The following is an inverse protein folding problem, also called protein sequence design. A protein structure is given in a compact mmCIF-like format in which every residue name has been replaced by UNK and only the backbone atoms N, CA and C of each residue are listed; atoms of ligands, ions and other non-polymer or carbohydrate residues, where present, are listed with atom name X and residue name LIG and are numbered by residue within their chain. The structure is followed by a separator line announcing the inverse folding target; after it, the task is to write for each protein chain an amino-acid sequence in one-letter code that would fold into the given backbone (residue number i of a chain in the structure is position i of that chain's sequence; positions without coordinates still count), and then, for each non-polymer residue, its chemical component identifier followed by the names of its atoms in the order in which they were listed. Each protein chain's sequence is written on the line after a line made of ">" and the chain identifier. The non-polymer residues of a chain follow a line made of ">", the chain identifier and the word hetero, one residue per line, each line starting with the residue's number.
data_IF_752614375692
#
_entry.id   IF_752614375692
#
_cell.length_a   1.000
_cell.length_b   1.000
_cell.length_c   1.000
_cell.angle_alpha   90.00
_cell.angle_beta   90.00
_cell.angle_gamma   90.00
#
_symmetry.space_group_name_H-M   'P 1'
#
loop_
_entity.id
_entity.type
_entity.pdbx_description
1 polymer ?
#
# COMPACT_ATOMS: atom_id res chain seq x y z
N UNK A 1 3.64 10.48 15.33
CA UNK A 1 2.58 10.67 13.81
C UNK A 1 3.50 9.71 12.72
N UNK A 2 2.96 8.92 11.69
CA UNK A 2 3.73 8.57 10.52
C UNK A 2 3.87 9.91 9.88
N UNK A 3 3.66 10.67 9.76
CA UNK A 3 4.24 11.64 8.96
C UNK A 3 5.98 11.91 9.17
N UNK A 4 6.45 11.82 10.33
CA UNK A 4 8.10 11.52 11.22
C UNK A 4 8.30 11.09 10.78
N UNK A 5 7.85 9.35 9.99
CA UNK A 5 8.59 8.58 10.22
C UNK A 5 9.00 8.87 8.61
N UNK A 6 8.56 9.63 7.61
CA UNK A 6 9.60 9.82 6.38
C UNK A 6 10.29 11.06 6.19
N UNK A 7 10.61 11.38 7.41
CA UNK A 7 11.43 12.60 7.42
C UNK A 7 12.32 11.93 8.30
N UNK A 8 12.13 10.63 8.84
CA UNK A 8 12.97 9.87 9.47
C UNK A 8 14.04 9.05 8.38
N UNK A 9 13.57 8.68 7.44
CA UNK A 9 13.83 7.72 6.41
C UNK A 9 15.14 8.10 5.61
N UNK A 10 15.23 9.85 5.76
CA UNK A 10 16.25 10.33 4.52
C UNK A 10 17.48 9.66 4.95
N UNK A 11 18.23 9.57 5.91
CA UNK A 11 19.60 9.11 6.20
C UNK A 11 19.55 7.41 7.05
N UNK A 12 20.82 6.56 6.32
CA UNK A 12 20.58 5.51 7.44
C UNK A 12 20.48 4.93 9.01
N UNK A 13 21.59 6.31 9.26
CA UNK A 13 21.56 6.61 10.76
C UNK A 13 20.09 7.27 11.20
N UNK A 14 19.51 8.02 10.54
CA UNK A 14 18.30 8.14 11.24
C UNK A 14 17.05 7.12 10.94
N UNK A 15 17.39 5.98 10.44
CA UNK A 15 16.28 4.88 10.51
C UNK A 15 16.95 4.22 11.37
N UNK A 16 17.86 3.87 11.65
CA UNK A 16 18.04 2.88 13.08
C UNK A 16 17.49 3.60 14.25
N UNK A 17 17.35 5.23 14.03
CA UNK A 17 16.80 6.27 14.90
C UNK A 17 15.31 6.20 15.15
N UNK A 18 15.00 6.27 13.96
CA UNK A 18 13.24 5.91 13.94
C UNK A 18 12.70 4.41 14.38
N UNK A 19 13.48 3.37 14.07
CA UNK A 19 13.26 2.39 14.85
C UNK A 19 13.59 2.40 16.15
N UNK A 20 14.20 2.81 16.75
CA UNK A 20 14.41 2.76 17.82
C UNK A 20 13.54 3.56 18.96
N UNK A 21 13.06 4.63 18.30
CA UNK A 21 12.31 5.34 18.59
C UNK A 21 10.63 4.78 18.75
N UNK A 22 10.24 3.72 17.43
CA UNK A 22 9.22 2.96 17.38
C UNK A 22 9.11 1.80 18.01
N UNK A 23 10.07 1.33 18.50
CA UNK A 23 10.28 0.10 19.36
C UNK A 23 10.11 0.79 20.79
N UNK A 24 10.19 2.05 21.28
CA UNK A 24 10.39 2.66 22.80
C UNK A 24 8.12 2.98 22.47
N UNK A 25 7.78 3.06 21.80
CA UNK A 25 6.59 3.72 21.61
C UNK A 25 5.64 2.60 22.07
N UNK A 26 5.18 2.18 22.73
CA UNK A 26 4.70 1.25 23.65
C UNK A 26 2.84 1.90 23.32
N UNK A 27 2.58 2.93 22.68
CA UNK A 27 1.09 3.24 23.20
C UNK A 27 0.45 2.99 21.61
N UNK A 28 2.03 2.78 20.49
CA UNK A 28 1.14 2.77 19.21
C UNK A 28 1.13 1.23 18.77
N UNK A 29 1.49 -0.01 19.40
CA UNK A 29 1.64 -1.69 19.42
C UNK A 29 0.45 -2.15 19.36
N UNK A 30 -0.60 -1.55 19.35
CA UNK A 30 -2.09 -2.30 18.99
C UNK A 30 -2.34 -1.76 17.81
N UNK A 31 -2.11 -0.42 16.67
CA UNK A 31 -2.38 -0.35 15.53
C UNK A 31 -1.24 -1.12 14.92
N UNK A 32 -1.91 -1.45 13.38
CA UNK A 32 -1.64 -2.28 12.04
C UNK A 32 -0.56 -1.27 11.72
N UNK A 33 -0.73 0.08 11.26
CA UNK A 33 0.35 0.45 11.14
C UNK A 33 1.56 1.00 11.42
N UNK A 34 1.98 1.12 12.85
CA UNK A 34 2.85 0.51 13.68
C UNK A 34 3.56 -0.78 13.10
N UNK A 35 3.13 -1.57 12.93
CA UNK A 35 3.85 -3.25 12.38
C UNK A 35 4.42 -2.95 11.08
N UNK A 36 3.18 -2.76 10.40
CA UNK A 36 3.66 -2.23 8.89
C UNK A 36 5.16 -1.41 8.51
N UNK A 37 4.72 -0.21 9.08
CA UNK A 37 5.86 0.71 8.90
C UNK A 37 7.21 -0.55 9.78
N UNK A 38 7.32 -0.83 11.01
CA UNK A 38 8.59 -1.28 11.50
C UNK A 38 8.82 -2.83 10.84
N UNK A 39 8.08 -3.24 10.22
CA UNK A 39 8.40 -4.08 9.38
C UNK A 39 9.21 -3.70 8.07
N UNK A 40 8.69 -2.86 7.61
CA UNK A 40 9.06 -2.50 5.96
C UNK A 40 10.86 -1.80 6.68
N UNK A 41 10.71 -0.86 7.37
CA UNK A 41 12.23 -0.55 7.98
C UNK A 41 12.77 -1.52 8.73
N UNK A 42 12.79 -2.54 9.78
CA UNK A 42 13.43 -3.56 9.47
C UNK A 42 13.97 -4.08 7.91
N UNK A 43 13.00 -4.59 7.07
CA UNK A 43 13.63 -4.96 6.03
C UNK A 43 14.21 -4.46 5.17
N UNK A 44 14.15 -3.12 5.33
CA UNK A 44 15.21 -1.59 4.60
C UNK A 44 16.56 -1.81 5.27
N UNK A 45 16.89 -2.44 6.46
CA UNK A 45 17.97 -2.72 7.06
C UNK A 45 18.58 -4.02 7.15
N UNK A 46 18.05 -5.03 6.62
CA UNK A 46 18.33 -6.52 6.57
C UNK A 46 18.20 -6.68 7.50
N UNK A 47 17.07 -6.46 8.69
CA UNK A 47 16.32 -7.51 9.63
C UNK A 47 15.47 -8.11 9.41
N UNK A 48 15.70 -9.01 8.63
CA UNK A 48 14.58 -9.66 7.99
C UNK A 48 13.69 -10.87 9.32
N UNK A 49 13.99 -11.52 9.85
CA UNK A 49 13.67 -11.50 11.00
C UNK A 49 12.61 -11.12 12.03
N UNK A 50 13.46 -9.79 12.35
CA UNK A 50 12.84 -9.01 12.90
C UNK A 50 10.91 -8.32 11.87
N UNK A 51 11.88 -8.26 10.81
CA UNK A 51 10.62 -7.40 9.66
C UNK A 51 9.57 -8.58 9.80
N UNK A 52 9.79 -9.68 8.99
CA UNK A 52 9.18 -11.28 9.66
C UNK A 52 8.01 -11.00 10.87
N UNK A 53 8.87 -10.48 12.00
CA UNK A 53 7.86 -10.98 13.05
C UNK A 53 7.44 -9.18 13.16
N UNK A 54 7.07 -8.27 12.72
CA UNK A 54 6.81 -7.28 12.98
C UNK A 54 5.28 -7.85 11.80
N UNK A 55 5.88 -7.65 10.74
CA UNK A 55 4.57 -8.14 10.12
C UNK A 55 3.57 -9.14 10.31
N UNK A 56 4.19 -10.18 11.20
CA UNK A 56 3.52 -11.32 11.49
C UNK A 56 2.32 -10.72 12.61
N UNK A 57 2.90 -9.52 13.77
CA UNK A 57 1.88 -8.74 14.46
C UNK A 57 0.68 -7.69 13.64
N UNK A 58 1.08 -7.35 12.65
CA UNK A 58 0.30 -6.71 11.75
C UNK A 58 -0.89 -7.73 11.33
N UNK A 59 -0.41 -8.81 10.58
CA UNK A 59 -1.04 -9.82 10.29
C UNK A 59 -2.43 -10.38 11.91
N UNK A 60 -1.68 -10.49 12.38
CA UNK A 60 -2.38 -11.12 14.29
C UNK A 60 -3.62 -9.56 14.52
N UNK A 61 -3.63 -8.57 13.88
CA UNK A 61 -4.29 -7.22 14.23
C UNK A 61 -5.54 -7.49 13.08
N UNK A 62 -4.61 -7.62 12.06
CA UNK A 62 -6.08 -7.86 10.90
C UNK A 62 -6.85 -8.95 11.02
N UNK A 63 -6.52 -10.17 11.17
CA UNK A 63 -6.99 -11.14 11.45
C UNK A 63 -7.91 -11.28 12.34
N UNK A 64 -7.47 -10.70 14.00
CA UNK A 64 -9.06 -10.58 15.04
C UNK A 64 -9.55 -9.23 14.33
N UNK A 65 -9.31 -8.30 13.69
CA UNK A 65 -10.62 -7.85 12.95
C UNK A 65 -11.38 -8.15 12.05
N UNK A 66 -11.05 -8.99 10.96
CA UNK A 66 -11.83 -9.54 9.90
C UNK A 66 -12.50 -10.90 10.61
N UNK A 67 -12.27 -11.18 11.44
CA UNK A 67 -12.99 -12.24 12.22
C UNK A 67 -13.78 -11.67 12.96
N UNK A 68 -13.99 -10.24 13.70
CA UNK A 68 -15.19 -9.84 14.28
C UNK A 68 -15.80 -9.49 13.11
N UNK A 69 -15.67 -8.65 11.88
CA UNK A 69 -16.23 -8.28 10.81
C UNK A 69 -17.19 -9.21 10.32
N UNK A 70 -16.67 -10.70 10.12
CA UNK A 70 -17.81 -11.71 9.72
C UNK A 70 -18.71 -11.78 10.52
N UNK A 71 -18.31 -11.42 12.11
CA UNK A 71 -19.40 -12.17 12.92
C UNK A 71 -20.51 -10.49 13.03
N UNK A 72 -19.81 -9.29 12.82
CA UNK A 72 -20.65 -8.35 12.80
C UNK A 72 -21.25 -8.51 11.83
N UNK A 73 -21.25 -8.71 10.43
CA UNK A 73 -21.66 -9.06 9.11
C UNK A 73 -22.87 -10.20 9.12
N UNK A 74 -22.94 -11.09 10.32
CA UNK A 74 -24.04 -12.17 10.36
C UNK A 74 -25.44 -10.94 11.31
N UNK A 75 -24.79 -9.93 11.82
CA UNK A 75 -25.97 -9.41 13.11
C UNK A 75 -26.13 -7.69 12.57
N UNK A 76 -26.04 -7.77 11.50
CA UNK A 76 -25.75 -5.98 11.09
C UNK A 76 -27.36 -5.09 11.36
N UNK A 77 -27.01 -4.42 12.33
CA UNK A 77 -27.93 -3.18 12.93
C UNK A 77 -27.43 -2.17 13.07
N UNK A 78 -26.59 -1.79 11.85
CA UNK A 78 -25.77 -0.65 11.46
C UNK A 78 -26.49 -0.05 10.76
N UNK A 79 -27.62 1.37 11.62
CA UNK A 79 -27.94 2.45 10.97
C UNK A 79 -26.77 3.17 10.43
N UNK A 80 -27.45 4.53 10.12
CA UNK A 80 -26.71 5.63 9.92
C UNK A 80 -26.21 6.42 10.78
N UNK A 81 -25.67 5.75 11.38
CA UNK A 81 -24.78 6.45 12.92
C UNK A 81 -23.68 6.05 12.58
N UNK A 82 -22.97 5.32 12.14
CA UNK A 82 -21.58 4.79 11.87
C UNK A 82 -21.27 5.84 10.68
N UNK A 83 -21.64 6.37 10.17
CA UNK A 83 -21.39 7.90 8.96
C UNK A 83 -21.22 8.94 9.72
N UNK A 84 -21.54 9.18 11.14
CA UNK A 84 -21.13 10.08 12.09
C UNK A 84 -19.55 10.27 12.27
N UNK A 85 -19.15 9.23 12.53
CA UNK A 85 -17.81 8.72 13.07
C UNK A 85 -16.75 9.45 11.96
N UNK A 86 -15.62 10.20 12.51
CA UNK A 86 -15.06 10.85 11.50
C UNK A 86 -14.03 9.76 11.20
N UNK A 87 -12.75 10.11 9.90
CA UNK A 87 -12.30 8.82 9.05
C UNK A 87 -11.04 8.83 10.00
N UNK A 88 -10.67 9.85 10.38
CA UNK A 88 -9.33 9.72 11.60
C UNK A 88 -9.57 9.33 12.83
N UNK A 89 -10.87 8.69 12.89
CA UNK A 89 -11.39 7.88 14.09
C UNK A 89 -11.59 7.00 13.72
N UNK A 90 -11.86 6.04 12.60
CA UNK A 90 -11.59 4.52 11.97
C UNK A 90 -10.54 3.89 12.31
N UNK A 91 -10.57 2.55 12.79
CA UNK A 91 -9.73 1.85 13.07
C UNK A 91 -8.96 1.71 11.82
N UNK A 92 -7.58 1.77 11.59
CA UNK A 92 -6.99 1.40 10.48
C UNK A 92 -6.17 -0.07 10.30
N UNK A 93 -6.82 -0.87 9.39
CA UNK A 93 -6.59 -2.37 9.08
C UNK A 93 -5.98 -2.04 8.02
N UNK A 94 -5.57 -1.69 7.10
CA UNK A 94 -5.08 -1.28 5.65
C UNK A 94 -5.90 -1.67 4.86
N UNK A 95 -6.08 -0.83 3.67
CA UNK A 95 -6.53 -0.94 2.50
C UNK A 95 -5.98 -2.30 1.92
N UNK A 96 -7.13 -2.51 0.67
CA UNK A 96 -6.70 -4.13 -0.23
C UNK A 96 -5.40 -4.16 -0.81
N UNK A 97 -4.61 -3.43 -1.50
CA UNK A 97 -3.40 -3.51 -1.67
C UNK A 97 -2.32 -3.46 -0.65
N UNK A 98 -2.99 -3.13 0.84
CA UNK A 98 -1.60 -2.79 1.83
C UNK A 98 -1.77 -3.88 2.46
N UNK A 99 -2.85 -4.89 2.46
CA UNK A 99 -2.94 -5.98 2.73
C UNK A 99 -2.22 -7.12 2.30
N UNK A 100 -2.30 -7.09 0.52
CA UNK A 100 -1.85 -7.84 -0.09
C UNK A 100 -0.33 -7.73 -0.19
N UNK A 101 0.17 -6.39 -0.24
CA UNK A 101 1.50 -6.03 -0.07
C UNK A 101 2.20 -6.51 1.27
N UNK A 102 1.85 -6.37 2.10
CA UNK A 102 2.34 -6.83 3.71
C UNK A 102 2.67 -8.29 3.31
N UNK A 103 2.50 -9.19 2.97
CA UNK A 103 2.75 -10.21 2.58
C UNK A 103 3.53 -10.90 1.42
N UNK A 104 3.61 -10.31 0.32
CA UNK A 104 4.24 -9.67 -1.00
C UNK A 104 5.57 -9.41 -0.26
N UNK A 105 5.69 -8.32 0.68
CA UNK A 105 7.09 -7.91 1.41
C UNK A 105 7.81 -8.74 2.54
N UNK A 106 6.67 -9.56 3.14
CA UNK A 106 6.85 -10.60 4.12
C UNK A 106 7.69 -11.73 3.90
N UNK A 107 6.90 -12.58 2.87
CA UNK A 107 7.77 -13.68 1.47
C UNK A 107 8.59 -13.48 0.48
N UNK A 108 9.23 -12.20 0.36
CA UNK A 108 10.92 -11.47 0.67
C UNK A 108 11.39 -11.52 1.57
N UNK A 109 11.19 -11.30 3.05
CA UNK A 109 11.87 -11.27 3.50
C UNK A 109 12.14 -12.63 3.87
N UNK A 110 11.22 -13.95 4.11
CA UNK A 110 12.04 -14.99 3.74
C UNK A 110 12.72 -15.70 2.56
N UNK A 111 12.13 -14.91 1.82
CA UNK A 111 13.03 -15.76 0.06
C UNK A 111 14.97 -15.10 0.72
N UNK A 112 14.66 -13.80 1.44
CA UNK A 112 16.59 -13.19 1.72
C UNK A 112 17.19 -14.03 2.66
N UNK A 113 16.21 -14.77 3.67
CA UNK A 113 16.70 -15.81 4.49
C UNK A 113 17.00 -16.89 3.62
N UNK A 114 16.53 -17.68 2.49
CA UNK A 114 16.58 -18.41 1.63
C UNK A 114 16.06 -19.79 1.98
N UNK A 115 14.52 -19.26 2.71
CA UNK A 115 13.37 -19.74 3.07
C UNK A 115 12.67 -19.79 1.69
N UNK A 116 13.06 -20.37 0.43
CA UNK A 116 11.66 -20.37 -0.39
C UNK A 116 10.73 -20.96 -0.38
N UNK A 117 10.19 -22.09 0.38
CA UNK A 117 9.62 -22.40 0.80
C UNK A 117 8.61 -21.89 1.81
N UNK A 118 9.21 -20.86 3.04
CA UNK A 118 8.24 -20.15 3.58
C UNK A 118 7.75 -18.99 3.08
N UNK A 119 8.57 -18.18 1.73
CA UNK A 119 8.27 -17.43 0.54
C UNK A 119 7.08 -17.96 0.44
N UNK A 120 6.48 -18.76 -0.48
CA UNK A 120 5.98 -19.34 -1.33
C UNK A 120 4.67 -19.97 -0.28
N UNK A 121 4.92 -20.06 1.31
CA UNK A 121 3.59 -19.71 1.32
C UNK A 121 3.06 -18.51 2.18
N UNK A 122 3.87 -17.72 2.20
CA UNK A 122 3.55 -16.11 2.38
C UNK A 122 3.21 -15.94 0.92
N UNK A 123 3.24 -16.13 -0.06
CA UNK A 123 2.99 -15.87 -1.37
C UNK A 123 0.94 -16.15 -1.42
N UNK A 124 1.09 -17.99 -1.16
CA UNK A 124 -0.33 -18.49 -0.84
C UNK A 124 -1.21 -17.40 -0.13
N UNK A 125 -1.01 -16.86 1.08
CA UNK A 125 -1.68 -16.00 2.26
C UNK A 125 -2.22 -15.03 1.44
N UNK A 126 -0.80 -13.99 0.41
CA UNK A 126 -1.59 -12.42 -0.04
C UNK A 126 -2.71 -13.36 -1.19
N UNK A 127 -2.36 -14.03 -1.71
CA UNK A 127 -3.45 -14.78 -3.20
C UNK A 127 -5.01 -14.93 -2.37
N UNK A 128 -4.84 -15.51 -0.88
CA UNK A 128 -5.77 -15.52 -0.30
C UNK A 128 -6.64 -14.37 0.09
N UNK A 129 -6.23 -13.23 0.57
CA UNK A 129 -6.26 -12.14 1.31
C UNK A 129 -7.03 -11.27 -0.30
N UNK A 130 -6.95 -11.33 -1.42
CA UNK A 130 -6.98 -11.16 -2.46
C UNK A 130 -8.48 -11.30 -2.82
N UNK A 131 -8.52 -12.66 -2.53
CA UNK A 131 -9.79 -13.23 -2.77
C UNK A 131 -11.11 -12.55 -1.42
N UNK A 132 -10.66 -12.79 -0.64
CA UNK A 132 -11.04 -12.08 0.96
C UNK A 132 -11.47 -10.08 0.49
N UNK A 133 -10.70 -9.88 -0.25
CA UNK A 133 -10.90 -8.74 -0.41
C UNK A 133 -12.15 -8.20 -1.22
N UNK A 134 -12.06 -9.27 -2.39
CA UNK A 134 -12.92 -9.35 -3.68
C UNK A 134 -14.15 -9.63 -3.05
N UNK A 135 -14.08 -10.63 -2.27
CA UNK A 135 -15.78 -10.37 -1.63
C UNK A 135 -16.37 -9.01 -0.60
N UNK A 136 -15.43 -8.61 0.21
CA UNK A 136 -15.76 -7.49 1.10
C UNK A 136 -15.65 -6.39 0.01
N UNK A 137 -14.98 -5.97 -1.23
CA UNK A 137 -15.42 -4.84 -1.86
C UNK A 137 -17.18 -4.98 -2.88
N UNK A 138 -17.45 -6.51 -2.81
CA UNK A 138 -18.72 -6.58 -3.35
C UNK A 138 -19.63 -6.15 -2.30
N UNK A 139 -19.90 -6.25 -1.12
CA UNK A 139 -20.65 -5.95 -0.06
C UNK A 139 -20.56 -4.77 -0.04
N UNK A 140 -19.47 -4.12 0.51
CA UNK A 140 -19.35 -2.63 0.34
C UNK A 140 -19.88 -1.99 -0.74
N UNK A 141 -19.53 -1.91 -1.65
CA UNK A 141 -20.65 -1.69 -2.95
C UNK A 141 -21.86 -2.13 -2.93
N UNK A 142 -22.39 -3.08 -2.46
CA UNK A 142 -23.82 -3.17 -2.34
C UNK A 142 -24.36 -2.27 -0.75
N UNK A 143 -23.60 -2.12 0.17
CA UNK A 143 -24.08 -1.11 1.20
C UNK A 143 -23.75 0.34 1.15
N UNK A 144 -23.00 0.47 0.51
CA UNK A 144 -23.00 1.91 -0.08
C UNK A 144 -24.34 2.19 -1.09
N UNK A 145 -24.96 1.32 -2.01
CA UNK A 145 -26.51 1.62 -2.64
C UNK A 145 -27.69 1.75 -1.31
N UNK A 146 -27.66 0.74 -0.25
CA UNK A 146 -28.67 0.71 0.62
C UNK A 146 -28.94 2.48 1.34
N UNK A 147 -27.39 2.59 1.78
CA UNK A 147 -27.37 3.88 2.66
C UNK A 147 -27.20 5.32 1.92
N UNK A 148 -27.23 5.59 0.25
CA UNK A 148 -27.42 6.33 -0.63
C UNK A 148 -29.02 6.35 -0.40
N UNK A 149 -30.30 5.00 -0.36
CA UNK A 149 -31.00 5.06 -0.48
C UNK A 149 -31.89 6.29 0.76
N UNK A 150 -31.39 5.83 2.33
CA UNK A 150 -31.19 6.16 3.41
C UNK A 150 -31.14 7.65 3.57
N UNK A 151 -30.17 8.32 2.81
CA UNK A 151 -29.96 10.04 3.58
C UNK A 151 -31.11 10.57 2.52
N UNK A 152 -31.49 11.19 3.53
CA UNK A 152 -32.05 12.71 2.85
C UNK A 152 -31.64 13.12 1.66
N UNK A 153 -32.27 14.34 0.87
CA UNK A 153 -31.38 15.09 -0.33
C UNK A 153 -30.71 14.43 -1.28
N UNK A 154 -30.67 13.44 -1.68
CA UNK A 154 -29.84 12.79 -2.54
C UNK A 154 -28.83 13.38 -3.17
N UNK A 155 -27.54 13.72 -2.31
CA UNK A 155 -26.08 14.23 -2.66
C UNK A 155 -25.70 13.53 -4.19
N UNK A 156 -25.35 14.48 -5.19
CA UNK A 156 -24.51 14.15 -6.06
C UNK A 156 -23.15 13.27 -5.71
N UNK A 157 -23.20 11.86 -5.07
CA UNK A 157 -22.04 11.64 -4.80
C UNK A 157 -21.11 10.50 -5.60
N UNK A 158 -21.85 10.51 -6.53
CA UNK A 158 -21.24 9.76 -8.35
C UNK A 158 -20.60 10.48 -8.77
N UNK A 159 -20.27 12.06 -8.79
CA UNK A 159 -19.12 13.22 -9.82
C UNK A 159 -18.08 13.39 -8.36
N UNK A 160 -16.84 13.43 -8.82
CA UNK A 160 -15.82 13.94 -8.28
C UNK A 160 -16.50 15.89 -7.86
N UNK A 161 -16.52 16.37 -6.75
CA UNK A 161 -16.58 17.61 -6.69
C UNK A 161 -15.78 18.80 -6.91
N UNK A 162 -16.10 19.96 -7.57
CA UNK A 162 -15.59 20.63 -8.26
C UNK A 162 -14.63 21.26 -7.33
N UNK A 163 -13.21 21.61 -7.49
CA UNK A 163 -12.16 21.95 -7.09
C UNK A 163 -11.27 20.50 -5.71
N UNK A 164 -11.70 19.72 -5.78
CA UNK A 164 -11.50 18.94 -5.40
C UNK A 164 -9.84 18.05 -5.79
N UNK A 165 -8.95 18.29 -5.06
CA UNK A 165 -7.38 18.20 -5.59
C UNK A 165 -6.84 16.92 -6.33
N UNK A 166 -7.64 15.79 -5.79
CA UNK A 166 -7.63 14.66 -6.49
C UNK A 166 -8.36 14.50 -7.81
N UNK A 167 -8.87 15.09 -8.31
CA UNK A 167 -9.78 15.23 -9.39
C UNK A 167 -8.77 14.67 -10.86
N UNK A 168 -8.23 15.18 -10.85
CA UNK A 168 -7.02 14.62 -12.25
C UNK A 168 -6.29 13.12 -11.97
N UNK A 169 -5.75 12.70 -10.66
CA UNK A 169 -5.41 11.64 -10.26
C UNK A 169 -6.32 10.71 -10.39
N UNK A 170 -7.50 10.64 -9.82
CA UNK A 170 -8.65 9.59 -9.91
C UNK A 170 -9.07 9.84 -11.42
N UNK A 171 -8.69 10.22 -12.05
CA UNK A 171 -8.94 10.31 -13.60
C UNK A 171 -8.12 9.67 -14.99
N UNK A 172 -6.82 9.96 -14.13
CA UNK A 172 -5.48 9.00 -14.41
C UNK A 172 -6.06 7.67 -15.68
N UNK A 173 -5.19 7.41 -16.32
CA UNK A 173 -5.50 6.29 -17.23
C UNK A 173 -5.47 4.85 -17.10
N UNK A 174 -4.32 4.96 -16.07
CA UNK A 174 -4.03 3.79 -15.28
C UNK A 174 -4.52 3.32 -14.54
N UNK A 175 -4.91 4.26 -13.55
CA UNK A 175 -5.88 4.74 -12.73
C UNK A 175 -7.85 3.67 -12.91
N UNK A 176 -8.09 4.08 -14.26
CA UNK A 176 -9.17 3.86 -14.60
C UNK A 176 -9.21 2.44 -15.22
N UNK A 177 -8.00 2.48 -16.22
CA UNK A 177 -7.89 1.16 -16.60
C UNK A 177 -7.67 -0.18 -15.28
N UNK A 178 -7.44 0.33 -13.99
CA UNK A 178 -7.15 -1.10 -13.45
C UNK A 178 -8.45 -1.76 -12.92
N UNK A 179 -8.35 -3.03 -13.50
CA UNK A 179 -9.52 -3.90 -12.62
C UNK A 179 -10.21 -3.38 -11.17
N UNK A 180 -8.83 -3.66 -10.13
CA UNK A 180 -9.31 -3.50 -8.55
C UNK A 180 -7.64 -2.73 -7.78
N UNK A 181 -8.00 -2.87 -7.16
CA UNK A 181 -6.76 -2.04 -5.94
C UNK A 181 -6.12 -2.94 -5.18
N UNK A 182 -6.20 -4.23 -5.38
CA UNK A 182 -5.42 -5.19 -4.71
C UNK A 182 -5.04 -6.25 -4.91
N UNK A 183 -4.94 -6.71 -6.38
CA UNK A 183 -3.86 -7.23 -7.12
C UNK A 183 -2.87 -6.28 -8.11
N UNK A 184 -1.64 -6.72 -8.00
CA UNK A 184 -0.57 -6.52 -8.76
C UNK A 184 0.22 -7.73 -9.33
N UNK A 185 0.33 -7.40 -10.39
CA UNK A 185 1.40 -7.73 -11.19
C UNK A 185 2.99 -8.23 -10.61
N UNK A 186 3.41 -7.43 -9.93
CA UNK A 186 4.80 -7.22 -8.96
C UNK A 186 4.70 -8.94 -8.36
N UNK A 187 3.34 -8.94 -7.38
CA UNK A 187 3.67 -9.86 -6.18
C UNK A 187 3.33 -11.27 -6.85
N UNK A 188 2.58 -11.32 -8.10
CA UNK A 188 2.17 -12.45 -9.02
C UNK A 188 3.67 -13.26 -9.37
N UNK A 189 4.31 -11.94 -9.79
CA UNK A 189 5.86 -12.49 -10.96
C UNK A 189 6.89 -12.87 -9.49
N UNK A 190 6.84 -12.21 -8.30
CA UNK A 190 7.98 -12.52 -7.34
C UNK A 190 6.99 -13.57 -6.71
N UNK A 191 5.90 -13.94 -6.97
CA UNK A 191 4.95 -15.67 -6.25
C UNK A 191 5.64 -16.69 -7.56
N UNK A 192 5.72 -16.38 -8.43
CA UNK A 192 6.17 -17.28 -9.75
C UNK A 192 7.59 -17.25 -9.52
N UNK A 193 8.12 -16.35 -9.20
CA UNK A 193 9.79 -16.75 -8.72
C UNK A 193 10.13 -17.75 -7.75
N UNK A 194 9.51 -17.22 -6.20
CA UNK A 194 9.88 -18.06 -5.34
C UNK A 194 9.22 -19.55 -5.30
N UNK A 195 8.44 -19.76 -5.49
CA UNK A 195 7.76 -20.76 -5.98
C UNK A 195 8.36 -22.07 -6.91
N UNK A 196 8.75 -21.38 -7.99
CA UNK A 196 10.00 -21.89 -9.08
C UNK A 196 11.30 -22.53 -8.11
N UNK A 197 11.70 -21.16 -7.82
CA UNK A 197 12.86 -21.49 -6.77
C UNK A 197 12.64 -22.98 -5.80
N UNK A 198 11.49 -22.90 -5.16
CA UNK A 198 11.11 -23.86 -4.35
C UNK A 198 10.41 -24.93 -4.92
N UNK A 199 10.54 -25.45 -6.42
CA UNK A 199 10.10 -26.39 -6.81
C UNK A 199 8.46 -26.61 -6.99
N UNK A 200 7.49 -25.50 -6.77
CA UNK A 200 6.56 -25.72 -6.97
C UNK A 200 6.18 -24.90 -8.48
N UNK A 201 6.49 -26.05 -9.14
CA UNK A 201 5.92 -25.91 -10.69
C UNK A 201 4.79 -24.98 -11.02
N UNK A 202 3.74 -26.03 -10.48
CA UNK A 202 2.20 -25.68 -10.42
C UNK A 202 1.62 -23.85 -10.18
N UNK A 203 2.16 -23.88 -9.00
CA UNK A 203 1.72 -22.86 -8.32
C UNK A 203 2.50 -21.73 -9.02
N UNK A 204 3.77 -22.10 -9.73
CA UNK A 204 4.82 -20.97 -10.32
C UNK A 204 4.11 -20.33 -11.53
N UNK A 205 3.96 -21.76 -12.58
CA UNK A 205 3.03 -21.31 -13.58
C UNK A 205 1.54 -20.26 -13.70
N UNK A 206 0.52 -20.51 -12.44
CA UNK A 206 -0.76 -19.82 -12.13
C UNK A 206 -0.24 -18.49 -12.05
N UNK A 207 1.14 -18.79 -11.40
CA UNK A 207 1.28 -16.71 -10.40
C UNK A 207 1.69 -16.16 -11.84
N UNK A 208 2.82 -16.83 -12.80
CA UNK A 208 3.37 -15.93 -13.66
C UNK A 208 1.74 -15.65 -14.72
N UNK A 209 1.13 -16.99 -15.18
CA UNK A 209 0.43 -16.35 -16.08
C UNK A 209 -1.02 -15.01 -15.80
N UNK A 210 -1.15 -14.48 -14.09
CA UNK A 210 -1.45 -13.91 -13.48
C UNK A 210 -0.84 -12.65 -13.26
N UNK A 211 0.33 -12.80 -13.55
CA UNK A 211 1.88 -11.32 -13.83
C UNK A 211 1.21 -10.88 -15.00
N UNK A 212 1.37 -11.66 -16.18
CA UNK A 212 1.18 -11.33 -17.49
C UNK A 212 0.06 -11.00 -17.81
N UNK A 213 -0.98 -11.48 -17.36
CA UNK A 213 -2.31 -10.97 -17.39
C UNK A 213 -3.02 -9.46 -16.85
N UNK A 214 -2.07 -8.85 -15.53
CA UNK A 214 -2.55 -7.99 -14.93
C UNK A 214 -1.05 -7.28 -15.96
N UNK A 215 0.07 -7.12 -16.30
CA UNK A 215 1.02 -6.53 -16.85
C UNK A 215 1.72 -7.67 -17.81
N UNK A 216 1.84 -7.04 -19.54
CA UNK A 216 2.18 -7.94 -20.02
C UNK A 216 4.11 -7.97 -20.34
N UNK A 217 4.25 -6.95 -19.62
CA UNK A 217 5.93 -6.49 -19.12
C UNK A 217 6.55 -7.40 -18.05
N UNK A 218 5.48 -8.32 -17.49
CA UNK A 218 5.76 -9.26 -16.65
C UNK A 218 6.93 -10.70 -17.25
N UNK A 219 6.16 -10.55 -18.39
CA UNK A 219 6.61 -11.78 -19.43
C UNK A 219 8.37 -12.25 -19.77
N UNK A 220 9.03 -10.62 -19.36
CA UNK A 220 10.33 -10.07 -19.45
C UNK A 220 10.88 -10.93 -18.56
N UNK A 221 10.11 -11.02 -17.49
CA UNK A 221 10.96 -11.74 -16.24
C UNK A 221 11.16 -13.34 -16.29
N UNK A 222 10.12 -14.16 -17.26
CA UNK A 222 10.13 -15.44 -17.70
C UNK A 222 10.83 -15.66 -18.92
N UNK A 223 10.78 -14.64 -19.58
CA UNK A 223 11.72 -15.17 -20.40
C UNK A 223 12.85 -16.13 -21.25
N UNK A 224 12.81 -16.85 -21.67
CA UNK A 224 14.22 -17.94 -21.57
C UNK A 224 15.02 -16.88 -21.93
N UNK A 225 16.39 -17.50 -21.56
CA UNK A 225 17.71 -16.71 -22.12
C UNK A 225 18.05 -17.23 -23.23
N UNK A 226 18.27 -16.22 -24.43
CA UNK A 226 18.80 -15.95 -25.85
C UNK A 226 20.40 -16.34 -25.06
N UNK A 227 21.26 -16.44 -24.60
CA UNK A 227 22.60 -17.21 -24.10
C UNK A 227 22.34 -18.39 -24.14
N UNK A 228 23.62 -19.25 -24.80
CA UNK A 228 23.67 -20.57 -24.27
C UNK A 228 23.91 -20.95 -23.04
N UNK A 229 22.71 -21.68 -22.31
CA UNK A 229 23.40 -22.01 -20.77
C UNK A 229 25.00 -23.19 -20.94
N UNK A 230 25.60 -22.95 -20.13
CA UNK A 230 26.82 -23.34 -19.32
C UNK A 230 27.05 -23.94 -18.43
N UNK A 231 27.91 -24.60 -17.44
CA UNK A 231 27.89 -24.90 -15.94
C UNK A 231 27.94 -24.15 -15.12
N UNK A 232 28.16 -22.70 -15.86
CA UNK A 232 28.74 -21.36 -14.78
C UNK A 232 27.74 -20.73 -15.19
N UNK A 233 27.35 -20.70 -16.10
CA UNK A 233 25.78 -19.85 -15.69
C UNK A 233 24.38 -20.34 -14.78
N UNK A 234 24.26 -19.08 -14.24
CA UNK A 234 23.44 -18.94 -13.65
C UNK A 234 22.01 -18.04 -14.04
N UNK A 235 20.96 -17.82 -13.24
CA UNK A 235 19.65 -16.79 -13.67
C UNK A 235 19.88 -15.84 -12.03
N UNK A 236 19.84 -14.73 -12.92
CA UNK A 236 19.92 -13.20 -11.32
C UNK A 236 18.73 -12.72 -11.25
N UNK A 237 18.38 -13.05 -10.09
CA UNK A 237 16.56 -12.31 -10.24
C UNK A 237 16.97 -10.85 -9.30
N UNK A 238 16.33 -10.05 -10.23
CA UNK A 238 16.55 -8.62 -9.39
C UNK A 238 15.59 -7.70 -8.60
N UNK A 239 14.87 -7.54 -7.78
CA UNK A 239 14.00 -7.22 -7.53
C UNK A 239 14.50 -5.75 -6.60
N UNK A 240 13.81 -4.42 -7.15
CA UNK A 240 14.09 -3.20 -6.59
C UNK A 240 13.09 -3.05 -6.28
N UNK A 241 12.55 -2.34 -4.80
CA UNK A 241 11.43 -1.12 -4.50
C UNK A 241 12.31 0.30 -4.78
N UNK A 242 11.91 0.91 -4.84
CA UNK A 242 11.45 2.52 -5.16
C UNK A 242 10.50 3.11 -4.56
N UNK A 243 11.13 4.60 -3.55
CA UNK A 243 9.80 5.13 -3.09
C UNK A 243 9.17 5.16 -1.83
N UNK A 244 8.73 5.96 -1.70
CA UNK A 244 7.13 5.63 -0.37
C UNK A 244 6.16 6.08 -1.11
N UNK A 245 5.00 5.28 -0.88
CA UNK A 245 3.70 5.00 -0.85
C UNK A 245 2.82 6.61 -0.64
N UNK A 246 2.03 7.00 -1.14
CA UNK A 246 1.33 8.17 -1.13
C UNK A 246 0.52 8.52 0.61
N UNK A 247 0.89 9.77 0.94
CA UNK A 247 0.41 9.98 2.34
C UNK A 247 -0.97 10.52 2.02
N UNK A 248 -1.81 10.15 3.15
CA UNK A 248 -3.18 10.62 3.07
C UNK A 248 -3.36 12.26 3.66
N UNK A 249 -4.18 12.57 3.51
CA UNK A 249 -4.25 13.75 4.21
C UNK A 249 -5.98 14.01 3.72
N UNK A 250 -6.63 15.52 4.13
CA UNK A 250 -7.80 16.07 4.49
C UNK A 250 -7.91 16.94 3.46
N UNK A 251 -8.73 17.04 2.59
CA UNK A 251 -9.19 17.87 1.38
C UNK A 251 -10.91 18.76 2.11
N UNK A 252 -10.41 19.97 2.16
CA UNK A 252 -11.70 20.92 2.67
C UNK A 252 -12.38 21.37 1.28
N UNK A 253 -13.47 20.79 0.90
CA UNK A 253 -14.44 21.35 -0.02
C UNK A 253 -15.86 21.71 0.24
N UNK A 254 -15.79 23.39 -0.31
CA UNK A 254 -17.42 23.88 -0.56
C UNK A 254 -18.24 22.96 -1.37
N UNK A 255 -19.00 21.88 -0.64
CA UNK A 255 -19.93 21.34 -1.32
C UNK A 255 -21.71 22.64 -1.35
N UNK A 256 -22.02 22.27 -2.26
CA UNK A 256 -23.77 23.29 -2.74
C UNK A 256 -24.37 21.90 -1.94
N UNK A 257 -25.51 22.27 -0.96
CA UNK A 257 -26.45 21.77 -0.28
C UNK A 257 -28.13 21.83 -1.37
N UNK A 258 -28.07 22.17 -2.52
CA UNK A 258 -29.02 22.24 -3.16
C UNK A 258 -30.83 22.09 -2.18
N UNK A 259 -30.96 21.34 -1.92
CA UNK A 259 -32.31 20.91 -0.68
C UNK A 259 -32.02 22.03 0.16
N UNK A 260 -30.99 22.43 0.80
CA UNK A 260 -31.00 23.50 1.90
C UNK A 260 -30.40 24.91 1.98
N UNK A 261 -30.55 25.31 0.21
CA UNK A 261 -30.11 26.56 0.00
C UNK A 261 -29.06 26.84 0.72
N UNK A 262 -28.05 26.30 1.06
CA UNK A 262 -26.58 27.00 1.75
C UNK A 262 -25.61 26.28 1.06
N UNK A 263 -24.17 26.40 1.29
CA UNK A 263 -23.03 25.98 1.32
C UNK A 263 -22.33 25.08 2.51
N UNK A 264 -21.92 24.07 2.52
CA UNK A 264 -21.22 23.12 3.18
C UNK A 264 -19.51 22.99 3.21
N UNK A 265 -18.70 23.04 3.98
CA UNK A 265 -17.46 22.33 4.06
C UNK A 265 -17.38 20.95 4.18
N UNK A 266 -17.04 20.00 3.32
CA UNK A 266 -16.68 18.34 3.64
C UNK A 266 -15.37 18.47 3.61
N UNK A 267 -14.94 17.64 4.25
CA UNK A 267 -13.99 16.97 4.92
C UNK A 267 -13.72 15.46 3.77
N UNK A 268 -12.88 15.81 2.43
CA UNK A 268 -12.72 14.39 2.18
C UNK A 268 -11.55 13.59 2.15
N UNK A 269 -11.14 12.57 1.99
CA UNK A 269 -9.81 11.97 2.17
C UNK A 269 -8.73 12.35 0.88
N UNK A 270 -7.83 13.08 1.18
CA UNK A 270 -6.98 13.20 -0.15
C UNK A 270 -5.39 12.31 0.06
N UNK A 271 -4.96 12.44 -0.97
CA UNK A 271 -3.07 11.72 -1.25
C UNK A 271 -2.42 12.78 -1.36
N UNK A 272 -1.66 12.96 -0.63
CA UNK A 272 -0.12 13.84 -1.77
C UNK A 272 0.60 12.59 -2.42
N UNK A 273 1.69 12.83 -3.56
CA UNK A 273 2.50 12.41 -4.36
C UNK A 273 3.09 11.56 -3.05
N UNK A 274 3.54 10.60 -4.19
CA UNK A 274 4.76 9.70 -3.52
C UNK A 274 6.47 10.38 -3.36
N UNK A 275 6.68 10.24 -2.63
CA UNK A 275 8.13 10.63 -2.48
C UNK A 275 9.16 9.51 -2.99
N UNK A 276 10.41 10.37 -3.12
CA UNK A 276 11.44 9.42 -3.10
C UNK A 276 11.55 8.52 -4.78
N UNK A 277 10.55 8.70 -5.13
CA UNK A 277 10.04 7.58 -6.67
C UNK A 277 11.19 7.57 -7.73
N UNK A 278 11.61 6.48 -7.62
CA UNK A 278 12.59 6.00 -9.60
C UNK A 278 12.04 5.85 -10.21
N UNK A 279 11.77 6.73 -11.86
CA UNK A 279 11.07 6.21 -12.64
C UNK A 279 11.35 5.17 -13.60
N UNK A 280 12.93 5.18 -13.18
CA UNK A 280 13.52 3.99 -14.31
C UNK A 280 14.43 3.54 -13.22
N UNK A 281 14.51 1.87 -13.45
CA UNK A 281 16.12 0.78 -13.32
C UNK A 281 16.42 0.24 -14.32
N UNK A 282 18.03 0.27 -14.05
CA UNK A 282 18.75 -0.78 -15.47
C UNK A 282 19.20 -1.39 -14.61
N UNK A 283 19.24 -2.82 -14.77
CA UNK A 283 20.09 -4.10 -15.12
C UNK A 283 21.31 -4.20 -15.89
N UNK A 284 22.57 -4.36 -15.58
CA UNK A 284 23.44 -4.60 -16.44
C UNK A 284 24.16 -6.17 -15.77
N UNK A 285 24.79 -7.15 -17.32
CA UNK A 285 25.27 -8.29 -16.60
C UNK A 285 26.20 -8.27 -17.43
N UNK A 286 27.67 -9.08 -17.40
CA UNK A 286 28.54 -8.77 -18.56
C UNK A 286 27.87 -10.03 -19.80
N UNK A 287 27.25 -10.89 -19.45
CA UNK A 287 26.68 -11.91 -20.60
C UNK A 287 25.30 -11.32 -21.22
N UNK A 288 24.64 -9.94 -20.85
CA UNK A 288 23.68 -9.78 -21.67
C UNK A 288 24.02 -7.89 -21.59
N UNK A 289 24.80 -7.43 -21.28
CA UNK A 289 24.60 -5.70 -21.40
C UNK A 289 23.83 -5.43 -20.43
N UNK A 290 23.22 -3.84 -20.97
CA UNK A 290 22.19 -3.19 -20.01
C UNK A 290 20.98 -3.21 -20.37
N UNK A 291 20.09 -3.90 -19.51
CA UNK A 291 18.40 -3.74 -20.14
C UNK A 291 17.52 -3.26 -18.87
N UNK A 292 16.82 -2.52 -19.26
CA UNK A 292 15.84 -1.78 -18.78
C UNK A 292 15.30 -3.13 -17.58
N UNK A 293 14.78 -2.72 -16.26
CA UNK A 293 13.64 -3.67 -15.48
C UNK A 293 12.33 -3.14 -15.30
N UNK A 294 11.54 -3.98 -16.08
CA UNK A 294 10.13 -3.21 -15.73
C UNK A 294 9.39 -2.98 -14.19
N UNK A 295 8.99 -2.09 -14.51
CA UNK A 295 8.13 -1.63 -13.48
C UNK A 295 6.63 -2.45 -13.19
N UNK A 296 6.45 -3.39 -12.08
CA UNK A 296 5.69 -3.72 -11.80
C UNK A 296 4.18 -3.43 -10.62
N UNK A 297 4.74 -2.80 -9.77
CA UNK A 297 4.01 -2.01 -9.04
C UNK A 297 4.33 -0.57 -8.70
N UNK A 298 2.94 -0.42 -8.45
CA UNK A 298 2.85 1.24 -8.66
C UNK A 298 1.86 1.69 -7.52
N UNK A 299 2.00 1.57 -6.37
CA UNK A 299 1.14 1.76 -5.60
C UNK A 299 0.34 2.81 -5.13
N UNK A 300 0.78 4.41 -5.78
CA UNK A 300 0.04 5.32 -6.06
C UNK A 300 -0.77 5.45 -6.89
N UNK A 301 -0.62 4.66 -8.34
CA UNK A 301 -2.39 4.08 -8.82
C UNK A 301 -2.89 3.29 -8.14
N UNK A 302 -2.60 1.94 -7.33
CA UNK A 302 -3.56 1.78 -6.37
C UNK A 302 -4.25 2.54 -5.08
N UNK A 303 -3.17 2.96 -4.67
CA UNK A 303 -3.98 4.05 -3.67
C UNK A 303 -5.02 4.62 -3.96
N UNK A 304 -4.88 5.51 -5.45
CA UNK A 304 -5.66 6.69 -6.22
C UNK A 304 -7.14 5.81 -6.84
N UNK A 305 -7.13 4.13 -7.06
CA UNK A 305 -7.76 3.38 -7.61
C UNK A 305 -8.86 3.34 -6.12
N UNK A 306 -8.58 2.80 -4.94
CA UNK A 306 -8.79 2.41 -3.83
C UNK A 306 -9.71 3.94 -3.41
N UNK A 307 -8.98 4.77 -3.22
CA UNK A 307 -9.85 6.36 -2.96
C UNK A 307 -11.32 6.81 -4.17
N UNK A 308 -10.65 6.40 -5.34
CA UNK A 308 -12.08 6.39 -6.31
C UNK A 308 -13.27 5.24 -6.37
N UNK A 309 -13.13 4.33 -6.19
CA UNK A 309 -13.56 3.70 -5.63
C UNK A 309 -14.36 3.38 -4.28
N UNK A 310 -13.92 4.12 -3.21
CA UNK A 310 -14.77 4.79 -1.81
C UNK A 310 -14.98 6.02 -1.87
N UNK A 311 -15.06 7.17 -3.22
CA UNK A 311 -15.35 8.10 -3.22
C UNK A 311 -16.20 7.95 -3.13
N UNK A 312 -17.43 7.80 -3.63
CA UNK A 312 -18.81 8.29 -3.16
C UNK A 312 -19.33 8.09 -1.84
N UNK A 313 -19.20 7.12 -1.41
CA UNK A 313 -19.42 6.28 0.58
C UNK A 313 -18.78 7.65 1.23
N UNK A 314 -17.26 8.69 0.46
CA UNK A 314 -16.89 9.22 1.57
C UNK A 314 -17.68 10.90 1.33
N UNK A 315 -18.01 10.83 0.21
CA UNK A 315 -18.98 12.18 -0.15
C UNK A 315 -20.38 12.52 0.58
N UNK A 316 -20.75 10.63 0.68
CA UNK A 316 -21.84 10.92 1.49
C UNK A 316 -21.35 10.79 3.14
N UNK A 317 -21.12 10.36 4.09
CA UNK A 317 -20.13 10.30 4.92
C UNK A 317 -20.04 11.56 5.15
N UNK A 318 -19.42 12.47 4.39
CA UNK A 318 -19.21 13.56 4.65
C UNK A 318 -20.58 14.81 4.77
N UNK A 319 -21.35 14.35 3.85
CA UNK A 319 -22.79 15.22 3.75
C UNK A 319 -23.35 14.61 4.93
N UNK A 320 -23.54 13.53 5.27
CA UNK A 320 -24.48 13.48 6.93
C UNK A 320 -23.87 14.12 7.90
N UNK A 321 -21.81 13.73 7.86
CA UNK A 321 -21.17 14.46 9.03
C UNK A 321 -21.45 16.06 9.36
N UNK A 322 -21.95 16.78 7.91
CA UNK A 322 -21.94 18.27 7.94
C UNK A 322 -23.34 18.54 7.97
N UNK A 323 -24.49 18.41 7.89
CA UNK A 323 -25.49 18.10 8.08
C UNK A 323 -26.00 18.45 9.89
N UNK A 324 -25.14 16.82 9.97
CA UNK A 324 -25.26 16.83 11.80
C UNK A 324 -24.72 17.91 12.39
N UNK A 325 -23.53 18.10 12.14
CA UNK A 325 -22.91 19.68 12.48
C UNK A 325 -23.45 20.84 12.40
N UNK A 326 -24.13 21.50 11.35
CA UNK A 326 -25.21 22.17 11.14
C UNK A 326 -26.91 22.46 12.10
N UNK A 327 -26.89 21.03 12.18
CA UNK A 327 -28.09 20.88 13.14
C UNK A 327 -28.37 21.20 14.31
N UNK A 328 -26.76 20.53 15.11
CA UNK A 328 -26.38 20.80 16.26
C UNK A 328 -26.07 22.39 16.79
N UNK A 329 -25.38 22.94 15.56
CA UNK A 329 -24.96 24.48 15.96
C UNK A 329 -26.02 25.35 16.08
N UNK A 330 -27.42 25.26 15.30
CA UNK A 330 -28.37 25.44 14.96
C UNK A 330 -29.40 25.08 16.23
N UNK A 331 -29.26 24.35 16.67
CA UNK A 331 -30.23 23.89 18.13
C UNK A 331 -29.51 24.43 19.38
N UNK A 332 -27.88 24.53 18.85
CA UNK A 332 -27.43 25.38 20.33
C UNK A 332 -27.71 27.07 19.92
N UNK A 333 -28.00 27.31 18.83
CA UNK A 333 -28.14 28.62 18.82
C UNK A 333 -29.22 28.61 19.40
N UNK A 334 -30.46 28.21 18.82
CA UNK A 334 -32.01 28.48 19.65
C UNK A 334 -31.89 28.12 20.85
N UNK A 335 -31.07 27.73 21.61
CA UNK A 335 -31.23 27.48 22.83
C UNK A 335 -30.37 28.35 23.89
N UNK A 336 -29.33 28.98 23.36
CA UNK A 336 -28.25 29.51 24.08
C UNK A 336 -27.41 30.83 23.21
N UNK A 337 -28.66 31.15 22.04
CA UNK A 337 -28.17 32.78 21.63
C UNK A 337 -27.24 32.08 20.53
N UNK A 338 -26.46 33.28 19.77
CA UNK A 338 -25.25 33.47 18.78
C UNK A 338 -24.25 33.38 19.48
N UNK A 339 -24.18 33.13 20.68
CA UNK A 339 -22.86 33.12 21.23
C UNK A 339 -22.52 30.90 21.89
N UNK A 340 -23.90 30.31 22.33
CA UNK A 340 -23.77 28.95 22.06
C UNK A 340 -24.37 28.32 20.65
N UNK A 341 -24.40 28.88 19.92
CA UNK A 341 -23.79 28.26 18.85
C UNK A 341 -22.36 28.68 18.56
N UNK A 342 -21.77 29.66 18.16
CA UNK A 342 -20.46 30.26 17.89
C UNK A 342 -19.48 28.85 18.96
N UNK A 343 -19.82 28.88 20.32
CA UNK A 343 -19.04 27.85 21.03
C UNK A 343 -19.60 26.27 20.75
N UNK A 344 -20.75 25.88 19.82
CA UNK A 344 -20.95 25.22 19.70
C UNK A 344 -20.01 24.25 18.45
N UNK A 345 -20.01 25.26 17.19
CA UNK A 345 -19.64 25.13 16.26
C UNK A 345 -17.59 24.95 16.46
N UNK A 346 -17.50 25.76 17.35
CA UNK A 346 -15.68 25.58 17.43
C UNK A 346 -15.72 24.46 18.32
N UNK A 347 -16.06 23.92 18.92
CA UNK A 347 -15.89 22.94 19.70
C UNK A 347 -16.38 21.43 18.77
N UNK A 348 -17.33 21.57 17.92
CA UNK A 348 -16.80 20.43 16.88
C UNK A 348 -15.60 20.73 15.99
N UNK A 349 -15.52 21.65 15.39
CA UNK A 349 -14.36 22.23 14.78
C UNK A 349 -13.11 21.57 15.43
N UNK A 350 -12.91 21.67 16.41
CA UNK A 350 -11.75 21.60 17.82
C UNK A 350 -11.31 20.05 17.28
N UNK A 351 -12.58 19.36 17.74
CA UNK A 351 -12.87 17.81 18.01
C UNK A 351 -12.90 17.25 16.98
N UNK A 352 -13.31 17.43 15.71
CA UNK A 352 -12.54 16.75 14.16
C UNK A 352 -11.40 17.12 13.95
N UNK A 353 -11.31 18.43 14.11
CA UNK A 353 -9.10 18.53 13.79
C UNK A 353 -8.47 17.71 14.58
N UNK A 354 -8.89 17.50 16.26
CA UNK A 354 -7.81 16.29 16.64
C UNK A 354 -7.82 15.26 16.11
N UNK A 355 -9.23 14.89 15.48
CA UNK A 355 -9.74 13.11 15.33
C UNK A 355 -9.17 13.33 13.59
N UNK A 356 -8.87 14.33 12.98
CA UNK A 356 -8.87 14.23 11.34
C UNK A 356 -6.85 14.23 11.40
N UNK A 357 -6.44 15.00 12.51
CA UNK A 357 -4.69 14.69 12.67
C UNK A 357 -4.39 13.12 12.84
N UNK A 358 -5.84 11.90 12.91
CA UNK A 358 -5.13 10.55 13.62
C UNK A 358 -5.52 10.14 12.16
N UNK A 359 -5.32 10.32 11.06
CA UNK A 359 -5.70 9.57 9.49
C UNK A 359 -4.06 8.81 9.49
N UNK A 360 -4.49 7.39 9.04
CA UNK A 360 -3.16 6.56 9.46
C UNK A 360 -3.25 5.99 7.69
N UNK A 361 -1.90 5.33 7.12
CA UNK A 361 -1.81 4.75 6.14
C UNK A 361 -0.38 4.29 6.05
N UNK A 362 0.00 2.87 5.63
CA UNK A 362 1.63 2.40 5.60
C UNK A 362 2.12 3.62 4.75
N UNK A 363 2.58 4.63 5.63
CA UNK A 363 3.31 5.74 4.64
C UNK A 363 5.22 4.81 4.40
N UNK A 364 5.22 3.87 4.49
CA UNK A 364 6.49 3.52 4.35
C UNK A 364 6.76 2.27 3.47
N UNK A 365 5.70 2.00 2.75
CA UNK A 365 5.12 1.18 1.61
C UNK A 365 5.82 1.49 0.40
N UNK A 366 6.59 0.74 -0.74
CA UNK A 366 7.44 1.07 -1.32
C UNK A 366 6.38 1.69 -2.80
N UNK A 367 7.02 2.64 -3.14
CA UNK A 367 5.68 3.20 -4.07
C UNK A 367 6.09 2.16 -5.68
N UNK A 368 7.04 2.23 -5.68
CA UNK A 368 7.28 1.39 -7.52
C UNK A 368 8.20 0.01 -6.80
N UNK A 369 7.66 -1.07 -7.57
CA UNK A 369 8.47 -1.99 -7.91
C UNK A 369 9.04 -2.61 -8.92
N UNK A 370 10.14 -3.18 -8.85
CA UNK A 370 10.71 -3.65 -9.75
C UNK A 370 11.37 -5.18 -9.87
N UNK A 371 11.16 -5.98 -11.04
CA UNK A 371 11.48 -7.19 -10.84
C UNK A 371 12.09 -7.37 -12.10
N UNK A 372 13.13 -8.15 -12.48
CA UNK A 372 13.98 -8.96 -13.55
C UNK A 372 14.58 -9.98 -13.16
N UNK A 373 14.98 -10.54 -15.08
CA UNK A 373 15.71 -12.01 -14.61
C UNK A 373 17.18 -11.70 -15.93
N UNK A 374 17.74 -11.70 -15.33
CA UNK A 374 18.90 -11.41 -16.07
C UNK A 374 20.35 -12.50 -15.73
N UNK A 375 20.91 -13.05 -16.96
CA UNK A 375 22.02 -14.35 -16.56
C UNK A 375 23.10 -13.90 -16.32
N UNK A 376 24.11 -14.04 -15.57
CA UNK A 376 25.43 -14.29 -15.14
C UNK A 376 26.11 -15.24 -15.04
N UNK A 377 27.51 -15.34 -15.17
CA UNK A 377 28.52 -16.34 -14.83
C UNK A 377 28.91 -15.97 -13.16
N UNK A 378 29.18 -17.37 -12.97
CA UNK A 378 29.39 -17.51 -11.02
C UNK A 378 30.68 -16.74 -11.04
N UNK A 379 30.81 -15.62 -10.75
CA UNK A 379 32.06 -14.49 -10.59
C UNK A 379 31.59 -13.19 -11.01
N UNK A 380 30.42 -13.27 -12.02
CA UNK A 380 30.49 -12.38 -12.25
C UNK A 380 29.60 -10.98 -11.61
N UNK A 381 29.66 -9.61 -11.72
CA UNK A 381 29.36 -8.44 -10.98
C UNK A 381 27.66 -7.98 -11.96
N UNK A 382 26.85 -8.18 -11.00
CA UNK A 382 25.40 -7.51 -11.61
C UNK A 382 25.12 -6.17 -11.16
N UNK A 383 25.11 -5.38 -12.04
CA UNK A 383 25.01 -3.67 -11.59
C UNK A 383 23.74 -3.47 -11.48
N UNK A 384 23.07 -2.82 -10.58
CA UNK A 384 21.42 -2.27 -10.60
C UNK A 384 22.24 -0.87 -10.49
N UNK A 385 21.32 -0.15 -11.56
CA UNK A 385 21.64 1.69 -11.71
C UNK A 385 19.97 1.43 -11.84
N UNK A 386 20.28 2.79 -9.97
CA UNK A 386 19.30 3.69 -10.23
C UNK A 386 19.31 5.09 -9.44
N UNK A 387 18.29 6.18 -9.74
CA UNK A 387 18.55 7.35 -9.23
C UNK A 387 19.93 7.87 -9.24
N UNK A 388 20.70 8.00 -10.55
CA UNK A 388 21.94 8.13 -10.72
C UNK A 388 23.21 7.46 -10.08
N UNK A 389 22.76 6.25 -9.26
CA UNK A 389 23.78 5.64 -8.30
C UNK A 389 23.82 3.83 -9.01
N UNK A 390 25.28 3.20 -8.75
CA UNK A 390 25.15 2.10 -9.40
C UNK A 390 25.50 1.23 -7.97
N UNK A 391 25.00 0.32 -8.12
CA UNK A 391 25.14 -0.73 -7.22
C UNK A 391 25.60 -2.24 -7.74
N UNK A 392 26.47 -3.00 -7.43
CA UNK A 392 27.82 -3.88 -7.72
C UNK A 392 27.43 -4.98 -7.20
N UNK A 393 26.77 -6.40 -7.59
CA UNK A 393 26.66 -7.33 -6.40
C UNK A 393 27.39 -8.79 -7.53
N UNK A 394 28.44 -9.16 -6.60
CA UNK A 394 29.48 -10.09 -6.92
C UNK A 394 28.21 -11.40 -6.76
N UNK A 395 28.31 -12.26 -7.73
CA UNK A 395 27.68 -13.83 -7.96
C UNK A 395 29.13 -14.46 -7.25
N UNK A 396 28.52 -15.25 -6.47
CA UNK A 396 29.16 -15.85 -5.61
C UNK A 396 30.05 -17.32 -6.48
N UNK A 397 31.32 -17.79 -6.58
CA UNK A 397 31.66 -18.97 -7.39
C UNK A 397 31.19 -20.02 -7.16
N UNK A 398 30.41 -20.84 -5.73
CA UNK A 398 29.66 -21.27 -5.09
C UNK A 398 28.50 -21.68 -5.45
N UNK A 399 27.63 -20.03 -6.30
CA UNK A 399 26.15 -20.77 -6.39
C UNK A 399 26.01 -21.71 -7.63
N UNK A 400 24.99 -22.21 -6.87
CA UNK A 400 24.22 -23.88 -7.07
C UNK A 400 23.45 -23.27 -8.50
N UNK A 401 22.61 -23.26 -8.05
CA UNK A 401 21.51 -22.65 -9.27
C UNK A 401 20.73 -21.35 -9.81
N UNK A 402 21.35 -20.16 -8.88
CA UNK A 402 20.89 -18.88 -9.03
C UNK A 402 21.01 -17.89 -7.58
N UNK A 403 21.23 -16.40 -8.13
CA UNK A 403 20.90 -15.87 -6.66
C UNK A 403 19.73 -14.40 -6.81
N UNK A 404 19.19 -14.52 -6.20
CA UNK A 404 18.00 -12.94 -5.40
C UNK A 404 18.51 -12.03 -4.83
N UNK A 405 18.69 -10.58 -5.97
CA UNK A 405 19.22 -9.66 -5.61
C UNK A 405 18.08 -8.33 -5.00
N UNK A 406 18.02 -8.06 -3.70
CA UNK A 406 17.13 -7.33 -3.10
C UNK A 406 17.80 -5.74 -3.22
N UNK A 407 16.99 -4.92 -3.78
CA UNK A 407 17.45 -3.86 -3.85
C UNK A 407 16.69 -3.10 -3.39
N UNK A 408 16.53 -1.84 -1.97
CA UNK A 408 15.70 -1.33 -1.34
C UNK A 408 16.16 0.02 -1.00
N UNK A 409 15.59 1.17 -2.08
CA UNK A 409 15.82 2.41 -2.38
C UNK A 409 14.75 3.17 -0.92
N UNK A 410 15.22 3.53 -0.33
CA UNK A 410 14.21 4.48 0.61
C UNK A 410 14.64 6.21 0.35
N UNK A 411 15.42 6.46 -0.22
CA UNK A 411 16.11 7.73 -0.46
C UNK A 411 17.26 7.83 -1.18
N UNK A 412 17.91 8.69 -1.53
CA UNK A 412 19.40 8.55 -2.38
C UNK A 412 20.66 8.45 -1.31
N UNK A 413 20.33 8.88 0.08
CA UNK A 413 20.96 8.79 1.09
C UNK A 413 20.84 7.16 1.71
N UNK A 414 19.22 6.69 1.36
CA UNK A 414 19.28 4.97 1.90
C UNK A 414 19.17 4.21 0.94
N UNK A 415 20.00 3.51 0.57
CA UNK A 415 19.56 2.16 -0.58
C UNK A 415 20.57 1.37 -0.02
N UNK A 416 19.93 0.35 0.29
CA UNK A 416 20.00 -0.99 0.94
C UNK A 416 20.11 -1.78 -0.26
N UNK A 417 21.51 -2.80 -0.35
CA UNK A 417 21.24 -3.64 -1.39
C UNK A 417 21.78 -5.48 -0.72
N UNK A 418 21.30 -6.11 -0.89
CA UNK A 418 21.36 -7.14 -0.58
C UNK A 418 21.10 -8.58 -1.34
N UNK A 419 21.66 -9.91 -1.09
CA UNK A 419 21.44 -10.98 -1.73
C UNK A 419 21.52 -12.28 -1.32
N UNK A 420 20.59 -13.61 -2.26
CA UNK A 420 20.55 -14.88 -1.53
C UNK A 420 21.31 -15.28 -2.52
N UNK A 421 21.77 -16.86 -2.38
CA UNK A 421 21.66 -18.08 -3.37
C UNK A 421 21.23 -19.16 -3.06
N UNK A 422 20.59 -19.79 -3.70
CA UNK A 422 19.80 -20.85 -3.64
C UNK A 422 20.06 -22.36 -5.32
#
# INVERSE_FOLDING_TARGET
>A
STQQLQAGANQKETVAKTIEQMEKDTSAQSEMWHWLNLGRLYQSNKQYEKSIEAFGKAEAILDEYEARAEVSMRNVGAGMGSLLFSKGAETYYGKGYERTLMHTLNGLNYAMLGNFEGATVEMRKMEKRQEFWLKESEEKLSETQKKKEEVKGNPNTDQIPAGYSMGEMLQDPDVRAMANNYQDAFSYALSAVVSRISNDTQYSEISQKRAVALSPEASTVFAPSKQKATPDTVDVYVVTFTGQAPVQSIDKIRFPLPSLNYYTVLDLPSLKHPKDDISYVNIYSPLMGESASPRLLKTDKMAYKTLKDELPLEIMKSVVRATTKGVVAKQASDHGGLLGGLAASILMDVTSSTMEQSYRNWEMLPNSGYLSKVSAKKGDTVIVKLGGQEFGVQIPQETKNGSLILVSYLSSQNVEVDHVEY
#
